data_IF_848268449368
#
_entry.id   IF_848268449368
#
_cell.length_a   1.000
_cell.length_b   1.000
_cell.length_c   1.000
_cell.angle_alpha   90.00
_cell.angle_beta   90.00
_cell.angle_gamma   90.00
#
_symmetry.space_group_name_H-M   'P 1'
#
loop_
_entity.id
_entity.type
_entity.pdbx_description
1 polymer ?
#
# COMPACT_ATOMS: atom_id res chain seq x y z
N UNK A 1 -39.15 -17.06 28.69
CA UNK A 1 -37.75 -18.03 28.22
C UNK A 1 -37.64 -18.04 26.75
N UNK A 2 -38.75 -18.48 26.37
CA UNK A 2 -38.49 -18.81 24.72
C UNK A 2 -38.24 -17.69 23.78
N UNK A 3 -38.98 -16.53 24.30
CA UNK A 3 -38.83 -14.82 23.50
C UNK A 3 -37.71 -14.45 23.77
N UNK A 4 -36.54 -14.66 24.67
CA UNK A 4 -35.67 -14.06 24.98
C UNK A 4 -34.06 -15.04 24.10
N UNK A 5 -34.31 -15.89 23.96
CA UNK A 5 -33.22 -17.39 23.32
C UNK A 5 -33.48 -16.90 21.71
N UNK A 6 -34.48 -16.84 21.27
CA UNK A 6 -34.75 -16.19 19.75
C UNK A 6 -34.05 -15.21 19.59
N UNK A 7 -34.30 -14.07 20.35
CA UNK A 7 -33.73 -12.70 20.23
C UNK A 7 -32.30 -12.91 20.13
N UNK A 8 -31.70 -13.65 21.05
CA UNK A 8 -29.99 -13.56 21.30
C UNK A 8 -29.84 -14.47 20.27
N UNK A 9 -30.88 -15.60 19.41
CA UNK A 9 -30.37 -16.46 18.56
C UNK A 9 -29.67 -14.97 17.13
N UNK A 10 -30.95 -14.13 17.27
CA UNK A 10 -30.80 -12.94 15.89
C UNK A 10 -30.15 -12.43 15.98
N UNK A 11 -29.51 -12.14 17.40
CA UNK A 11 -27.98 -10.74 17.66
C UNK A 11 -27.15 -11.98 17.24
N UNK A 12 -26.63 -13.17 17.60
CA UNK A 12 -25.83 -13.34 17.01
C UNK A 12 -25.51 -13.86 16.11
N UNK A 13 -26.61 -14.08 15.14
CA UNK A 13 -26.43 -14.23 13.92
C UNK A 13 -26.76 -13.13 12.65
N UNK A 14 -26.90 -12.14 13.63
CA UNK A 14 -26.65 -10.66 12.96
C UNK A 14 -25.08 -10.30 12.91
N UNK A 15 -24.36 -10.35 14.30
CA UNK A 15 -23.39 -10.09 14.93
C UNK A 15 -22.00 -10.77 13.46
N UNK A 16 -22.41 -12.18 13.43
CA UNK A 16 -21.77 -12.94 12.53
C UNK A 16 -21.77 -12.55 11.06
N UNK A 17 -22.38 -12.08 10.59
CA UNK A 17 -22.28 -11.84 8.86
C UNK A 17 -21.77 -10.32 8.74
N UNK A 18 -21.91 -9.46 9.91
CA UNK A 18 -21.03 -7.89 10.29
C UNK A 18 -19.26 -8.32 10.26
N UNK A 19 -18.91 -9.46 10.28
CA UNK A 19 -17.46 -9.02 9.96
C UNK A 19 -16.71 -8.37 8.74
N UNK A 20 -16.38 -7.42 9.38
CA UNK A 20 -15.25 -6.47 8.44
C UNK A 20 -14.45 -7.12 7.27
N UNK A 21 -14.27 -7.19 6.00
CA UNK A 21 -13.19 -7.74 5.34
C UNK A 21 -12.11 -7.44 5.77
N UNK A 22 -11.13 -8.40 6.22
CA UNK A 22 -9.97 -8.16 6.89
C UNK A 22 -9.09 -7.76 5.14
N UNK A 23 -8.87 -6.53 5.09
CA UNK A 23 -7.91 -5.70 4.13
C UNK A 23 -6.54 -6.28 4.29
N UNK A 24 -5.80 -7.03 3.45
CA UNK A 24 -4.06 -7.19 4.11
C UNK A 24 -3.77 -6.33 2.98
N UNK A 25 -2.66 -5.88 3.76
CA UNK A 25 -2.38 -4.62 3.03
C UNK A 25 -1.39 -5.09 2.09
N UNK A 26 -1.48 -3.80 0.72
CA UNK A 26 -1.55 -4.25 -0.77
C UNK A 26 -0.77 -2.42 -0.92
N UNK A 27 0.65 -3.67 -1.49
CA UNK A 27 1.53 -2.44 -2.21
C UNK A 27 2.04 -1.84 -0.38
N UNK A 28 3.29 -2.26 0.06
CA UNK A 28 4.13 -1.99 1.41
C UNK A 28 5.54 -0.89 1.16
N UNK A 29 5.39 -0.24 1.48
CA UNK A 29 6.90 0.88 1.72
C UNK A 29 7.34 -0.27 2.61
N UNK A 30 8.42 -0.68 2.23
CA UNK A 30 9.44 -1.80 2.57
C UNK A 30 10.99 -1.12 3.10
N UNK A 31 11.51 -0.14 1.91
CA UNK A 31 12.63 0.50 2.88
C UNK A 31 12.08 2.10 2.30
N UNK A 32 13.18 3.14 3.06
CA UNK A 32 13.36 4.33 2.89
C UNK A 32 14.50 5.12 3.00
N UNK A 33 15.24 5.66 2.07
CA UNK A 33 16.65 5.96 1.80
C UNK A 33 16.50 7.67 2.37
N UNK A 34 16.53 8.50 2.99
CA UNK A 34 16.52 9.64 3.53
C UNK A 34 17.55 10.61 4.12
N UNK A 35 18.15 11.66 3.68
CA UNK A 35 19.13 11.96 3.43
C UNK A 35 20.46 11.48 3.48
N UNK A 36 20.99 10.68 2.35
CA UNK A 36 21.87 10.22 2.03
C UNK A 36 23.39 10.86 2.02
N UNK A 37 24.30 10.54 2.58
CA UNK A 37 25.48 11.74 2.29
C UNK A 37 26.14 11.78 0.91
N UNK A 38 27.55 12.29 1.10
CA UNK A 38 28.06 12.13 -0.17
C UNK A 38 27.78 11.87 -1.72
N UNK A 39 27.83 11.00 -2.54
CA UNK A 39 27.77 11.00 -3.95
C UNK A 39 26.19 11.39 -4.54
N UNK A 40 25.55 10.51 -3.35
CA UNK A 40 24.05 10.02 -3.09
C UNK A 40 22.95 11.23 -2.62
N UNK A 41 23.72 12.34 -2.09
CA UNK A 41 23.09 13.38 -1.62
C UNK A 41 21.85 13.96 -2.10
N UNK A 42 21.75 13.77 -3.58
CA UNK A 42 20.19 13.81 -4.25
C UNK A 42 19.29 12.91 -4.74
N UNK A 43 19.42 11.52 -3.79
CA UNK A 43 19.05 10.61 -4.72
C UNK A 43 18.24 9.60 -3.72
N UNK A 44 17.35 10.81 -2.75
CA UNK A 44 16.43 10.12 -1.90
C UNK A 44 15.34 8.99 -2.91
N UNK A 45 15.00 8.22 -1.89
CA UNK A 45 13.77 7.25 -2.48
C UNK A 45 13.47 6.26 -1.73
N UNK A 46 11.72 6.00 -1.94
CA UNK A 46 11.86 4.59 -1.08
C UNK A 46 11.60 3.25 -1.96
N UNK A 47 11.18 2.11 -1.55
CA UNK A 47 11.11 1.13 -2.24
C UNK A 47 9.34 0.93 -1.52
N UNK A 48 8.64 0.37 -2.95
CA UNK A 48 7.28 0.19 -2.69
C UNK A 48 7.22 -1.65 -2.98
N UNK A 49 6.26 -2.33 -1.97
CA UNK A 49 6.54 -4.04 -2.77
C UNK A 49 4.95 -4.56 -2.37
N UNK A 50 4.20 -5.04 -4.07
CA UNK A 50 3.65 -5.93 -4.17
C UNK A 50 3.37 -7.17 -2.88
N UNK A 51 2.51 -7.53 -1.76
CA UNK A 51 2.54 -8.04 -1.31
C UNK A 51 1.64 -9.54 -1.40
N UNK A 52 0.36 -9.40 -2.25
CA UNK A 52 -0.68 -10.35 -3.15
C UNK A 52 -1.32 -10.18 -3.70
N UNK A 53 -1.38 -9.23 -4.35
CA UNK A 53 -2.19 -9.38 -5.96
C UNK A 53 -1.27 -8.01 -6.98
N UNK A 54 -1.54 -8.15 -8.11
CA UNK A 54 -1.19 -7.19 -9.04
C UNK A 54 -1.63 -5.73 -9.07
N UNK A 55 -0.82 -5.10 -9.04
CA UNK A 55 -1.21 -3.22 -8.68
C UNK A 55 -0.30 -2.25 -10.44
N UNK A 56 -1.23 -2.23 -10.65
CA UNK A 56 -0.69 -0.81 -11.63
C UNK A 56 -0.94 0.98 -10.56
N UNK A 57 0.45 0.95 -10.38
CA UNK A 57 0.76 2.29 -9.65
C UNK A 57 1.22 3.14 -10.32
N UNK A 58 1.24 3.08 -11.75
CA UNK A 58 1.26 4.61 -12.66
C UNK A 58 0.85 5.39 -12.97
N UNK A 59 -0.76 5.57 -12.05
CA UNK A 59 -1.34 6.65 -11.96
C UNK A 59 -1.63 6.86 -10.10
N UNK A 60 -1.29 6.77 -9.62
CA UNK A 60 -0.81 6.46 -8.25
C UNK A 60 0.11 7.65 -7.85
N UNK A 61 -0.46 8.51 -6.73
CA UNK A 61 0.62 9.66 -6.44
C UNK A 61 0.95 8.75 -4.59
N UNK A 62 2.89 9.92 -5.02
CA UNK A 62 3.27 10.07 -3.32
C UNK A 62 2.59 10.92 -2.62
N UNK A 63 2.35 10.93 -1.68
CA UNK A 63 1.82 12.00 -0.73
C UNK A 63 3.23 12.11 0.42
N UNK A 64 3.58 13.37 0.39
CA UNK A 64 4.35 13.74 1.78
C UNK A 64 3.92 15.32 1.81
N UNK A 65 4.42 15.78 3.05
CA UNK A 65 4.39 17.13 3.25
C UNK A 65 2.90 18.09 2.54
N UNK A 66 2.14 17.27 2.62
CA UNK A 66 0.81 17.73 2.08
C UNK A 66 0.94 18.71 0.58
N UNK A 67 1.65 17.18 0.26
CA UNK A 67 1.72 17.34 -1.95
C UNK A 67 1.63 16.04 -2.16
N UNK A 68 0.62 16.20 -3.43
CA UNK A 68 0.53 14.71 -4.22
C UNK A 68 1.45 15.03 -5.52
N UNK A 69 2.71 13.99 -4.92
CA UNK A 69 3.74 13.94 -6.38
C UNK A 69 3.25 12.53 -7.61
N UNK A 70 2.45 13.60 -8.41
CA UNK A 70 3.11 12.05 -9.50
C UNK A 70 3.56 11.07 -10.08
N UNK A 71 3.86 9.87 -10.50
CA UNK A 71 4.60 9.25 -10.80
C UNK A 71 5.00 9.26 -12.31
N UNK A 72 6.48 9.23 -12.90
CA UNK A 72 6.47 8.94 -13.99
C UNK A 72 7.25 7.73 -14.09
N UNK A 73 6.93 6.75 -14.70
CA UNK A 73 7.65 5.62 -15.34
C UNK A 73 9.16 5.80 -15.86
N UNK A 74 10.09 5.65 -15.64
CA UNK A 74 11.76 5.88 -16.16
C UNK A 74 12.09 4.39 -16.58
N UNK A 75 12.15 3.25 -15.95
CA UNK A 75 12.37 2.11 -16.13
C UNK A 75 11.58 1.29 -16.25
N UNK A 76 11.44 -0.15 -16.48
CA UNK A 76 10.66 -1.24 -16.06
C UNK A 76 8.90 -0.83 -16.57
N UNK A 77 8.56 -1.65 -15.36
CA UNK A 77 6.91 -1.26 -15.63
C UNK A 77 6.39 -1.02 -14.40
N UNK A 78 5.33 -0.28 -14.83
CA UNK A 78 4.17 0.63 -13.47
C UNK A 78 3.48 -0.69 -12.99
N UNK A 79 3.21 -1.62 -13.33
CA UNK A 79 2.05 -2.72 -12.77
C UNK A 79 3.02 -3.44 -11.72
N UNK A 80 3.22 -3.92 -10.74
CA UNK A 80 3.84 -4.99 -10.00
C UNK A 80 3.54 -6.10 -9.04
N UNK A 81 3.56 -7.11 -9.61
CA UNK A 81 3.23 -8.50 -9.49
C UNK A 81 3.54 -8.92 -7.85
N UNK A 82 2.53 -9.74 -7.54
CA UNK A 82 2.91 -10.04 -5.96
C UNK A 82 4.22 -11.09 -5.72
N UNK A 83 4.98 -9.86 -4.76
CA UNK A 83 6.54 -10.27 -4.53
C UNK A 83 7.53 -9.28 -5.39
N UNK A 84 6.86 -8.43 -6.63
CA UNK A 84 7.77 -7.28 -7.27
C UNK A 84 7.70 -5.95 -6.08
N UNK A 85 8.67 -5.17 -6.53
CA UNK A 85 9.10 -4.38 -6.09
C UNK A 85 9.65 -3.07 -7.12
N UNK A 86 9.30 -1.67 -6.47
CA UNK A 86 9.93 -1.16 -7.17
C UNK A 86 10.30 0.63 -6.60
N UNK A 87 11.17 1.41 -6.87
CA UNK A 87 11.82 2.33 -6.31
C UNK A 87 11.02 3.19 -6.51
N UNK A 88 10.69 4.22 -6.12
CA UNK A 88 10.27 5.45 -5.67
C UNK A 88 11.15 6.83 -5.74
N UNK A 89 11.76 7.45 -6.57
CA UNK A 89 12.92 8.26 -6.57
C UNK A 89 12.72 9.53 -6.51
N UNK A 90 13.32 10.35 -5.94
CA UNK A 90 13.03 12.16 -6.06
C UNK A 90 13.47 12.40 -7.30
N UNK A 91 14.90 11.84 -7.25
CA UNK A 91 15.71 11.92 -9.28
C UNK A 91 16.32 10.47 -9.16
N UNK A 92 15.52 10.41 -10.35
CA UNK A 92 15.72 8.94 -10.98
C UNK A 92 16.90 9.11 -12.43
N UNK A 93 17.61 10.08 -12.13
CA UNK A 93 18.78 10.07 -12.89
C UNK A 93 19.85 9.22 -12.51
N UNK A 94 20.52 8.49 -13.39
CA UNK A 94 21.30 6.92 -12.96
C UNK A 94 23.04 7.63 -13.76
#
# INVERSE_FOLDING_TARGET
MHRTVINALFLVLILGVFSPPSAHAEVLITEIMYAPEGADAKHEWIEVCASSDSYDIGLWKFFENGTNHGLSLVTGSSVLVSGECAVIADNADV
#
